data_IF_538310057961
#
_entry.id   IF_538310057961
#
_cell.length_a   1.000
_cell.length_b   1.000
_cell.length_c   1.000
_cell.angle_alpha   90.00
_cell.angle_beta   90.00
_cell.angle_gamma   90.00
#
_symmetry.space_group_name_H-M   'P 1'
#
loop_
_entity.id
_entity.type
_entity.pdbx_description
1 polymer ?
#
# COMPACT_ATOMS: atom_id res chain seq x y z
N UNK A 1 17.08 -4.74 2.09
CA UNK A 1 17.55 -5.43 0.76
C UNK A 1 16.62 -6.74 0.40
N UNK A 2 16.50 -7.58 0.85
CA UNK A 2 15.65 -9.10 0.47
C UNK A 2 14.05 -8.10 -0.34
N UNK A 3 13.30 -7.53 0.33
CA UNK A 3 12.42 -6.92 -0.42
C UNK A 3 12.54 -6.47 -1.46
N UNK A 4 13.54 -5.51 -1.36
CA UNK A 4 13.83 -4.44 -2.98
C UNK A 4 13.89 -5.78 -4.15
N UNK A 5 14.94 -6.55 -3.59
CA UNK A 5 14.68 -7.94 -4.71
C UNK A 5 14.10 -8.45 -5.16
N UNK A 6 12.68 -9.07 -4.16
CA UNK A 6 11.62 -9.50 -4.17
C UNK A 6 10.84 -9.04 -5.28
N UNK A 7 11.00 -7.55 -5.12
CA UNK A 7 10.16 -6.80 -5.69
C UNK A 7 10.48 -6.78 -7.38
N UNK A 8 11.82 -6.03 -6.91
CA UNK A 8 12.55 -6.22 -8.38
C UNK A 8 12.38 -7.74 -9.35
N UNK A 9 12.77 -8.61 -9.03
CA UNK A 9 12.23 -10.07 -9.68
C UNK A 9 10.45 -10.13 -10.01
N UNK A 10 9.59 -9.44 -8.63
CA UNK A 10 8.56 -9.84 -9.32
C UNK A 10 7.78 -9.49 -10.16
N UNK A 11 8.50 -7.82 -10.44
CA UNK A 11 7.61 -7.03 -11.43
C UNK A 11 8.39 -6.72 -12.46
N UNK A 12 9.96 -7.17 -12.89
CA UNK A 12 10.74 -7.06 -13.82
C UNK A 12 10.88 -5.25 -14.54
N UNK A 13 10.25 -4.76 -13.32
CA UNK A 13 10.31 -2.81 -13.55
C UNK A 13 10.97 -2.12 -12.69
N UNK A 14 11.73 -1.29 -12.50
CA UNK A 14 12.50 -0.91 -11.39
C UNK A 14 11.81 0.53 -10.30
N UNK A 15 11.27 0.85 -11.30
CA UNK A 15 10.30 2.02 -10.96
C UNK A 15 9.12 1.35 -9.53
N UNK A 16 8.46 -0.42 -9.71
CA UNK A 16 7.37 -0.73 -8.82
C UNK A 16 8.48 -1.03 -7.71
N UNK A 17 9.24 -1.42 -7.60
CA UNK A 17 10.51 -1.76 -6.42
C UNK A 17 10.64 -0.40 -5.79
N UNK A 18 11.12 0.80 -6.27
CA UNK A 18 11.28 1.87 -5.97
C UNK A 18 10.24 2.68 -4.85
N UNK A 19 9.38 2.48 -5.55
CA UNK A 19 7.89 3.17 -4.97
C UNK A 19 7.57 2.39 -3.75
N UNK A 20 7.44 1.09 -3.81
CA UNK A 20 7.20 0.17 -2.73
C UNK A 20 8.49 0.52 -1.37
N UNK A 21 9.86 0.40 -1.88
CA UNK A 21 10.55 0.59 -0.99
C UNK A 21 10.22 1.90 0.20
N UNK A 22 10.12 3.17 -0.60
CA UNK A 22 9.45 4.64 -0.36
C UNK A 22 8.72 4.74 0.65
N UNK A 23 7.78 4.30 0.73
CA UNK A 23 6.29 3.75 1.41
C UNK A 23 6.99 2.19 2.43
N UNK A 24 7.81 1.64 2.61
CA UNK A 24 7.71 1.02 3.59
C UNK A 24 8.77 1.88 4.98
N UNK A 25 9.87 2.62 3.65
CA UNK A 25 10.68 3.34 5.03
C UNK A 25 10.01 4.67 5.50
N UNK A 26 8.45 4.93 5.21
CA UNK A 26 7.88 5.65 5.41
C UNK A 26 6.82 5.36 6.54
N UNK A 27 6.68 4.27 6.33
CA UNK A 27 5.58 3.00 7.30
C UNK A 27 6.74 3.07 8.42
N UNK A 28 8.07 2.45 8.11
CA UNK A 28 9.21 2.18 9.37
C UNK A 28 9.33 2.86 10.30
N UNK A 29 9.53 4.37 9.77
CA UNK A 29 9.75 6.15 10.30
C UNK A 29 8.54 6.09 10.96
N UNK A 30 7.28 6.04 11.12
CA UNK A 30 6.01 6.22 11.84
C UNK A 30 5.78 5.80 12.79
N UNK A 31 6.17 4.16 12.73
CA UNK A 31 6.28 3.14 13.53
C UNK A 31 7.03 3.58 14.74
N UNK A 32 8.75 3.80 14.91
CA UNK A 32 9.54 4.50 15.63
C UNK A 32 9.16 5.87 16.06
N UNK A 33 8.51 6.58 15.13
CA UNK A 33 7.82 7.99 15.80
C UNK A 33 6.70 8.15 16.74
N UNK A 34 6.59 7.20 16.59
CA UNK A 34 5.02 6.73 17.70
C UNK A 34 5.60 6.42 18.96
N UNK A 35 6.82 6.17 19.38
CA UNK A 35 7.43 5.78 20.89
C UNK A 35 7.79 7.37 21.42
N UNK A 36 8.23 7.64 21.13
CA UNK A 36 8.46 9.48 21.33
C UNK A 36 7.74 10.10 22.11
N UNK A 37 6.45 10.10 20.65
CA UNK A 37 4.81 10.47 20.89
C UNK A 37 4.06 9.92 22.38
N UNK A 38 4.12 8.30 22.43
CA UNK A 38 3.87 7.19 22.91
C UNK A 38 4.83 8.04 24.81
N UNK A 39 5.52 8.18 24.79
CA UNK A 39 6.57 8.51 26.08
C UNK A 39 6.57 9.86 26.35
N UNK A 40 5.49 10.71 25.85
CA UNK A 40 5.10 11.99 25.95
C UNK A 40 3.50 12.27 26.68
N UNK A 41 2.83 11.14 26.13
CA UNK A 41 1.48 10.87 27.13
C UNK A 41 1.72 9.57 27.95
N UNK A 42 2.75 9.46 28.30
CA UNK A 42 3.32 8.72 29.41
C UNK A 42 3.42 7.27 29.41
N UNK A 43 3.00 6.94 28.33
CA UNK A 43 2.78 5.82 27.71
C UNK A 43 4.99 4.95 27.64
N UNK A 44 5.38 4.59 28.21
CA UNK A 44 6.98 4.67 28.34
C UNK A 44 7.05 2.72 27.73
N UNK A 45 7.39 2.93 26.12
CA UNK A 45 7.48 1.24 25.41
C UNK A 45 8.80 1.34 25.04
N UNK A 46 9.53 -0.11 25.60
CA UNK A 46 10.96 -0.13 25.08
C UNK A 46 11.22 -0.62 24.00
N UNK A 47 12.06 -0.33 22.82
CA UNK A 47 12.36 -0.66 21.56
C UNK A 47 13.26 -2.20 21.68
N UNK A 48 12.79 -3.04 21.96
CA UNK A 48 13.45 -4.12 22.31
C UNK A 48 13.57 -5.33 20.74
N UNK A 49 13.99 -6.62 21.09
CA UNK A 49 14.22 -7.14 19.72
C UNK A 49 12.42 -7.63 19.53
N UNK A 50 11.37 -7.26 20.25
CA UNK A 50 10.12 -7.61 19.72
C UNK A 50 9.64 -6.74 18.95
N UNK A 51 9.96 -4.94 19.52
CA UNK A 51 9.47 -3.80 18.65
C UNK A 51 9.85 -4.16 17.00
N UNK A 52 11.73 -5.04 16.84
CA UNK A 52 12.17 -5.35 15.90
C UNK A 52 11.18 -6.26 15.22
N UNK A 53 10.78 -7.44 15.41
CA UNK A 53 9.77 -8.44 15.11
C UNK A 53 8.15 -8.06 14.51
N UNK A 54 7.95 -6.88 15.51
CA UNK A 54 6.55 -5.86 15.01
C UNK A 54 6.84 -5.38 13.67
N UNK A 55 7.96 -4.72 13.93
CA UNK A 55 8.02 -3.80 12.29
C UNK A 55 8.72 -4.80 11.27
N UNK A 56 9.02 -5.63 11.01
CA UNK A 56 9.04 -7.03 10.26
C UNK A 56 8.19 -7.29 9.69
N UNK A 57 6.92 -7.96 10.66
CA UNK A 57 5.40 -7.63 10.59
C UNK A 57 4.76 -7.19 9.40
N UNK A 58 5.11 -5.67 10.17
CA UNK A 58 4.13 -4.65 9.26
C UNK A 58 4.44 -4.62 7.78
N UNK A 59 6.09 -4.41 8.43
CA UNK A 59 6.72 -4.56 6.30
C UNK A 59 6.11 -5.91 5.78
N UNK A 60 6.02 -7.20 6.33
CA UNK A 60 5.23 -8.25 5.46
C UNK A 60 3.84 -7.33 4.78
N UNK A 61 2.95 -7.20 5.82
CA UNK A 61 1.60 -7.32 5.52
C UNK A 61 1.58 -5.45 4.77
N UNK A 62 2.24 -4.58 4.72
CA UNK A 62 1.95 -3.28 3.77
C UNK A 62 2.83 -3.66 2.56
N UNK A 63 3.82 -4.38 2.20
CA UNK A 63 4.25 -5.61 1.32
C UNK A 63 3.14 -6.14 0.60
N UNK A 64 2.95 -7.19 1.10
CA UNK A 64 1.29 -8.29 0.71
C UNK A 64 0.46 -7.61 -0.01
N UNK A 65 -0.08 -5.96 0.50
CA UNK A 65 -1.15 -5.61 -0.25
C UNK A 65 -0.39 -4.18 -1.37
N UNK A 66 0.74 -4.44 -1.10
CA UNK A 66 1.30 -3.09 -2.39
C UNK A 66 0.87 -3.95 -3.39
N UNK A 67 1.73 -5.47 -3.74
CA UNK A 67 1.90 -6.50 -4.85
C UNK A 67 0.13 -7.11 -4.70
N UNK A 68 -0.72 -7.47 -4.16
CA UNK A 68 -1.99 -7.73 -4.77
C UNK A 68 -2.62 -6.46 -5.67
N UNK A 69 -2.25 -4.95 -5.12
CA UNK A 69 -2.57 -3.79 -6.16
C UNK A 69 -2.26 -3.99 -7.31
N UNK A 70 -0.64 -4.14 -7.15
CA UNK A 70 0.14 -4.34 -8.39
C UNK A 70 -0.23 -5.16 -9.24
N UNK A 71 -0.21 -6.38 -8.71
CA UNK A 71 -0.76 -7.58 -9.76
C UNK A 71 -2.14 -7.21 -10.77
N UNK A 72 -3.35 -6.68 -9.89
CA UNK A 72 -4.26 -6.30 -9.94
C UNK A 72 -4.32 -5.21 -11.15
N UNK A 73 -3.64 -4.29 -11.16
CA UNK A 73 -3.04 -3.05 -11.85
C UNK A 73 -2.44 -3.62 -13.58
N UNK A 74 -1.59 -4.60 -13.09
CA UNK A 74 -1.31 -5.24 -14.37
C UNK A 74 -2.20 -6.25 -15.03
N UNK A 75 -3.07 -6.62 -14.44
CA UNK A 75 -3.97 -7.40 -14.36
C UNK A 75 -5.07 -7.01 -15.65
N UNK A 76 -5.39 -5.50 -15.16
CA UNK A 76 -6.29 -4.85 -16.01
C UNK A 76 -5.68 -4.26 -17.23
N UNK A 77 -4.32 -3.98 -17.53
CA UNK A 77 -3.94 -3.61 -18.55
C UNK A 77 -3.27 -4.78 -19.73
N UNK A 78 -3.31 -6.02 -18.96
CA UNK A 78 -2.83 -7.02 -20.01
C UNK A 78 -4.91 -7.56 -20.84
N UNK A 79 -5.43 -7.43 -20.25
CA UNK A 79 -6.82 -7.88 -20.44
C UNK A 79 -7.13 -6.59 -21.44
N UNK A 80 -7.18 -5.24 -21.49
CA UNK A 80 -7.21 -4.12 -22.41
C UNK A 80 -6.33 -3.44 -22.56
N UNK A 81 -5.20 -3.24 -23.44
CA UNK A 81 -3.68 -2.28 -23.58
C UNK A 81 -4.34 -1.16 -24.27
N UNK A 82 -5.15 -0.43 -24.70
CA UNK A 82 -5.84 0.50 -24.90
C UNK A 82 -6.03 1.38 -23.49
N UNK A 83 -6.35 0.65 -22.17
CA UNK A 83 -6.56 1.35 -21.19
C UNK A 83 -5.15 1.87 -21.08
N UNK A 84 -5.27 3.47 -20.64
CA UNK A 84 -3.93 4.14 -19.38
C UNK A 84 -3.82 3.91 -18.04
N UNK A 85 -2.30 3.51 -17.76
CA UNK A 85 -2.18 3.10 -16.62
C UNK A 85 -2.82 4.13 -15.62
N UNK A 86 -3.56 5.48 -16.23
CA UNK A 86 -4.05 6.62 -15.12
C UNK A 86 -5.62 6.08 -14.72
N UNK A 87 -6.55 4.92 -15.81
CA UNK A 87 -7.39 4.69 -16.11
C UNK A 87 -7.62 3.27 -15.36
N UNK A 88 -6.76 2.17 -15.31
CA UNK A 88 -6.86 1.12 -14.35
C UNK A 88 -6.72 1.09 -12.73
N UNK A 89 -6.16 1.96 -12.59
CA UNK A 89 -5.48 2.16 -11.06
C UNK A 89 -6.86 2.31 -9.87
N UNK A 90 -8.07 3.08 -10.83
CA UNK A 90 -8.76 2.86 -9.95
C UNK A 90 -9.80 2.15 -9.33
N UNK A 91 -9.97 1.25 -10.60
CA UNK A 91 -11.23 0.26 -11.09
C UNK A 91 -10.01 -0.84 -10.10
N UNK A 92 -8.98 -0.75 -9.90
CA UNK A 92 -8.00 -1.88 -9.77
C UNK A 92 -7.99 -1.70 -8.20
N UNK A 93 -8.14 -0.65 -7.35
CA UNK A 93 -7.70 -0.36 -6.34
C UNK A 93 -9.07 -0.65 -5.78
N UNK A 94 -10.18 -0.38 -6.02
CA UNK A 94 -11.94 -0.79 -5.68
C UNK A 94 -11.69 -2.14 -5.46
N UNK A 95 -11.51 -2.98 -6.99
CA UNK A 95 -11.61 -4.27 -6.89
C UNK A 95 -10.41 -5.29 -5.94
N UNK A 96 -9.47 -4.51 -5.28
CA UNK A 96 -8.53 -4.91 -4.13
C UNK A 96 -8.77 -4.41 -2.51
N UNK A 97 -9.73 -3.79 -2.39
CA UNK A 97 -9.66 -2.23 -1.33
C UNK A 97 -11.00 -3.92 -0.53
N UNK A 98 -11.84 -4.40 -0.52
CA UNK A 98 -12.13 -5.27 0.60
C UNK A 98 -11.93 -6.16 0.61
N UNK A 99 -10.70 -6.85 0.04
CA UNK A 99 -10.13 -7.83 0.63
C UNK A 99 -8.94 -7.02 1.14
N UNK A 100 -8.34 -6.34 0.73
CA UNK A 100 -7.13 -5.21 1.82
C UNK A 100 -7.45 -5.38 3.40
N UNK A 101 -9.26 -4.36 3.32
CA UNK A 101 -9.72 -4.07 4.51
C UNK A 101 -9.99 -5.05 5.14
N UNK A 102 -10.59 -6.51 5.01
CA UNK A 102 -10.61 -7.89 5.80
C UNK A 102 -9.51 -8.01 6.26
N UNK A 103 -8.51 -8.23 5.48
CA UNK A 103 -7.25 -8.63 6.18
C UNK A 103 -6.65 -7.73 7.45
N UNK A 104 -6.56 -6.62 7.34
CA UNK A 104 -6.21 -4.83 8.06
C UNK A 104 -7.68 -5.30 9.50
N UNK A 105 -8.55 -5.30 8.72
CA UNK A 105 -9.69 -5.34 9.87
C UNK A 105 -9.18 -6.50 10.89
N UNK A 106 -8.78 -7.80 10.39
CA UNK A 106 -9.29 -8.99 11.36
C UNK A 106 -7.98 -9.33 11.80
N UNK A 107 -6.08 -8.60 11.16
CA UNK A 107 -5.74 -8.32 12.34
C UNK A 107 -5.08 -7.74 13.18
N UNK A 108 -5.92 -6.24 13.48
CA UNK A 108 -6.33 -4.73 13.94
C UNK A 108 -6.86 -5.83 15.38
N UNK A 109 -8.13 -6.11 14.75
CA UNK A 109 -8.74 -7.19 16.35
C UNK A 109 -7.94 -7.88 17.12
N UNK A 110 -7.12 -8.77 16.29
CA UNK A 110 -5.89 -9.79 17.29
C UNK A 110 -5.07 -8.74 17.53
N UNK A 111 -5.08 -7.67 17.10
CA UNK A 111 -3.88 -7.46 17.65
C UNK A 111 -3.98 -6.04 19.19
N UNK A 112 -5.75 -5.47 18.44
CA UNK A 112 -6.37 -4.94 20.38
C UNK A 112 -6.29 -5.94 20.84
N UNK A 113 -6.55 -7.48 20.95
CA UNK A 113 -7.11 -7.86 22.31
C UNK A 113 -5.64 -8.65 22.58
N UNK A 114 -4.84 -8.50 22.02
CA UNK A 114 -3.16 -8.52 22.34
C UNK A 114 -2.67 -7.39 23.19
N UNK A 115 -3.37 -6.25 22.36
CA UNK A 115 -2.81 -5.34 23.20
C UNK A 115 -3.56 -4.61 25.11
N UNK A 116 -5.06 -5.26 25.00
CA UNK A 116 -5.44 -5.61 26.21
C UNK A 116 -5.57 -6.61 27.55
N UNK A 117 -4.46 -7.97 26.90
CA UNK A 117 -4.60 -9.07 27.45
C UNK A 117 -3.25 -9.82 27.52
N UNK A 118 -2.12 -9.09 26.57
CA UNK A 118 -0.89 -9.58 26.17
C UNK A 118 -0.06 -9.08 27.24
N UNK A 119 -0.67 -8.68 28.31
CA UNK A 119 0.91 -8.27 29.27
C UNK A 119 1.67 -6.82 29.06
N UNK A 120 2.60 -6.74 29.64
CA UNK A 120 3.44 -5.37 29.70
C UNK A 120 4.39 -5.74 28.44
N UNK A 121 5.21 -7.08 28.44
CA UNK A 121 6.01 -7.28 27.35
C UNK A 121 5.06 -7.49 26.02
N UNK A 122 4.07 -7.70 25.54
CA UNK A 122 3.61 -7.30 24.43
C UNK A 122 2.77 -6.26 24.28
N UNK A 123 2.87 -5.46 25.07
CA UNK A 123 2.25 -4.26 25.00
C UNK A 123 2.80 -3.47 24.20
N UNK A 124 4.33 -2.92 24.11
CA UNK A 124 4.77 -2.46 22.72
C UNK A 124 5.07 -2.85 21.88
N UNK A 125 4.83 -4.56 21.69
CA UNK A 125 4.49 -5.15 20.25
C UNK A 125 3.27 -4.73 19.39
N UNK A 126 2.21 -4.61 20.25
CA UNK A 126 0.77 -4.43 19.80
C UNK A 126 0.08 -2.90 19.56
N UNK A 127 1.41 -2.35 20.70
CA UNK A 127 1.21 -1.04 20.14
C UNK A 127 2.03 -0.49 18.68
N UNK A 128 3.08 -1.25 18.55
CA UNK A 128 3.89 -0.90 17.64
C UNK A 128 2.94 -1.74 16.30
N UNK A 129 2.67 -2.32 16.24
CA UNK A 129 1.38 -3.22 14.95
C UNK A 129 -0.03 -2.89 14.79
N UNK A 130 -0.61 -1.90 16.25
CA UNK A 130 -1.99 -1.12 15.69
C UNK A 130 -1.55 -0.17 14.51
N UNK A 131 -0.21 0.88 15.39
CA UNK A 131 0.27 2.24 14.58
C UNK A 131 0.77 1.96 13.08
N UNK A 132 1.38 0.43 13.01
CA UNK A 132 1.72 0.18 11.57
C UNK A 132 0.85 0.05 10.62
N UNK A 133 -0.57 -0.90 10.75
CA UNK A 133 -1.50 -1.02 10.85
C UNK A 133 -2.44 0.02 10.07
N UNK A 134 -2.56 0.68 10.80
CA UNK A 134 -3.43 2.33 10.36
C UNK A 134 -2.33 2.88 9.32
N UNK A 135 -1.22 2.88 9.24
CA UNK A 135 -0.33 4.27 8.52
C UNK A 135 -0.01 3.23 7.35
N UNK A 136 0.32 1.66 7.57
CA UNK A 136 0.68 0.63 6.50
C UNK A 136 -0.75 0.75 5.49
N UNK A 137 -1.73 0.58 5.99
CA UNK A 137 -3.30 0.14 5.22
C UNK A 137 -3.27 2.00 4.79
N UNK A 138 -3.34 2.94 4.55
CA UNK A 138 -3.09 4.10 4.56
C UNK A 138 -1.80 4.15 3.22
N UNK A 139 -0.38 3.80 3.15
CA UNK A 139 0.83 3.76 2.52
C UNK A 139 0.37 3.68 1.53
N UNK A 140 0.05 2.16 1.53
CA UNK A 140 -0.10 1.12 0.50
C UNK A 140 -1.30 1.51 -0.54
N UNK A 141 -2.49 2.09 -0.20
CA UNK A 141 -3.44 2.61 -1.21
C UNK A 141 -3.16 3.98 -1.64
N UNK A 142 -2.46 4.90 -0.72
CA UNK A 142 -2.43 6.41 -1.12
C UNK A 142 -0.99 6.86 -1.30
N UNK A 143 0.08 6.34 -1.33
CA UNK A 143 1.29 6.38 -1.42
C UNK A 143 1.61 5.97 -2.58
N UNK A 144 1.78 4.72 -2.18
CA UNK A 144 2.18 3.72 -3.62
C UNK A 144 1.53 3.62 -4.87
N UNK A 145 0.69 3.59 -5.20
CA UNK A 145 -0.20 4.12 -6.34
C UNK A 145 -0.26 5.60 -6.59
N UNK A 146 -0.11 6.46 -6.23
CA UNK A 146 0.07 7.71 -7.15
C UNK A 146 1.54 7.59 -7.70
N UNK A 147 2.94 7.18 -6.79
CA UNK A 147 4.19 7.64 -7.17
C UNK A 147 4.14 6.58 -8.06
N UNK A 148 3.82 5.04 -8.42
CA UNK A 148 3.60 4.95 -9.77
C UNK A 148 3.09 5.68 -10.82
N UNK A 149 1.55 5.92 -10.82
CA UNK A 149 0.82 7.03 -11.50
C UNK A 149 1.76 7.81 -11.70
N UNK A 150 2.45 8.66 -11.22
CA UNK A 150 3.43 10.12 -11.34
C UNK A 150 4.65 9.30 -12.54
N UNK A 151 5.17 8.09 -11.98
CA UNK A 151 6.63 7.70 -12.67
C UNK A 151 6.61 7.03 -14.07
N UNK A 152 5.15 6.26 -14.28
CA UNK A 152 4.46 5.06 -15.09
C UNK A 152 3.40 5.81 -16.13
N UNK A 153 2.64 6.20 -15.28
CA UNK A 153 1.98 7.36 -16.92
C UNK A 153 2.41 8.64 -16.81
N UNK A 154 3.32 9.01 -16.54
CA UNK A 154 4.43 10.34 -17.11
C UNK A 154 5.22 9.84 -18.79
N UNK A 155 5.47 8.23 -18.37
CA UNK A 155 6.37 7.72 -19.42
C UNK A 155 5.03 7.10 -20.64
N UNK A 156 3.75 6.22 -20.47
CA UNK A 156 3.12 6.23 -20.86
C UNK A 156 2.45 7.00 -21.85
N UNK A 157 2.14 8.49 -21.16
CA UNK A 157 1.89 9.60 -22.16
C UNK A 157 3.10 10.31 -22.98
N UNK A 158 3.90 9.59 -22.63
CA UNK A 158 5.21 10.47 -23.75
C UNK A 158 5.24 9.15 -24.64
N UNK A 159 5.42 8.24 -24.72
CA UNK A 159 5.11 6.90 -25.46
C UNK A 159 3.94 7.40 -26.57
N UNK A 160 2.73 7.69 -25.80
CA UNK A 160 1.38 7.78 -27.02
C UNK A 160 1.52 8.66 -27.74
N UNK A 161 2.09 9.63 -27.43
CA UNK A 161 2.16 10.90 -27.58
C UNK A 161 2.82 11.30 -28.73
N UNK A 162 4.04 10.06 -28.66
CA UNK A 162 5.20 10.39 -30.07
C UNK A 162 4.61 8.71 -30.87
N UNK A 163 3.88 7.95 -30.49
CA UNK A 163 2.88 7.42 -31.29
C UNK A 163 1.86 8.06 -32.02
N UNK A 164 1.42 9.03 -31.99
CA UNK A 164 0.48 10.16 -32.72
C UNK A 164 -1.16 9.63 -31.74
N UNK A 165 -1.48 9.05 -31.00
CA UNK A 165 -2.73 8.65 -30.49
C UNK A 165 -2.86 9.89 -29.95
N UNK A 166 -4.06 10.73 -30.48
CA UNK A 166 -5.10 11.69 -29.94
C UNK A 166 -5.60 11.27 -28.36
N UNK A 167 -4.68 11.66 -27.35
CA UNK A 167 -5.15 11.49 -25.69
C UNK A 167 -6.11 12.21 -25.52
N UNK A 168 -6.67 13.08 -26.55
CA UNK A 168 -8.24 13.60 -26.31
C UNK A 168 -9.72 12.84 -26.75
N UNK A 169 -9.72 12.06 -27.09
CA UNK A 169 -10.90 11.06 -27.33
C UNK A 169 -10.92 10.06 -25.85
N UNK A 170 -9.74 10.19 -25.11
CA UNK A 170 -10.13 9.03 -24.21
C UNK A 170 -11.49 9.13 -23.38
N UNK A 171 -12.35 8.31 -23.21
CA UNK A 171 -13.33 8.86 -21.79
C UNK A 171 -12.57 9.00 -20.20
N UNK A 172 -12.45 10.19 -20.39
CA UNK A 172 -12.19 10.90 -18.93
C UNK A 172 -13.85 11.56 -18.63
N UNK A 173 -14.66 11.12 -18.86
CA UNK A 173 -15.74 10.84 -18.02
C UNK A 173 -15.55 9.49 -17.03
N UNK A 174 -15.50 9.28 -15.99
CA UNK A 174 -15.57 8.48 -15.37
C UNK A 174 -16.71 7.30 -15.79
N UNK A 175 -17.00 6.44 -15.70
CA UNK A 175 -18.58 4.88 -16.16
C UNK A 175 -19.18 5.77 -15.65
N UNK A 176 -19.91 6.16 -16.07
CA UNK A 176 -21.72 6.70 -15.10
C UNK A 176 -22.29 5.59 -14.92
N UNK A 177 -22.20 5.27 -13.73
CA UNK A 177 -22.99 3.67 -13.00
C UNK A 177 -24.57 4.24 -13.28
N UNK A 178 -25.14 3.46 -14.54
CA UNK A 178 -26.52 3.63 -14.58
C UNK A 178 -27.05 3.45 -13.56
N UNK A 179 -27.48 4.34 -13.05
CA UNK A 179 -28.53 4.36 -11.96
C UNK A 179 -29.52 4.56 -12.87
N UNK A 180 -30.08 3.75 -13.19
CA UNK A 180 -31.90 3.60 -13.58
C UNK A 180 -31.64 2.43 -14.64
N UNK A 181 -32.03 0.79 -13.86
CA UNK A 181 -33.53 1.01 -13.99
C UNK A 181 -33.18 -0.96 -13.54
N UNK A 182 -33.69 -2.00 -12.78
CA UNK A 182 -35.41 -1.69 -11.93
C UNK A 182 -35.45 -2.07 -10.70
#
# INVERSE_FOLDING_TARGET
>A
LGIFVYVLFRFDKWQYSMAAVIALFHDALLVIASYPIAAAFGLKYEMDQIFVAAVLSIIGFSMNDTVVIYDRIREYLRNDPKLTFAQVVNPALNSTFSRTMITFTTIFLVVVVLYIFGGETLRSFSFAMIIGIIFGTYSSLFIATPIILDTYGKKEERERKAAGENITELPGSAPKLSTTTV
#
